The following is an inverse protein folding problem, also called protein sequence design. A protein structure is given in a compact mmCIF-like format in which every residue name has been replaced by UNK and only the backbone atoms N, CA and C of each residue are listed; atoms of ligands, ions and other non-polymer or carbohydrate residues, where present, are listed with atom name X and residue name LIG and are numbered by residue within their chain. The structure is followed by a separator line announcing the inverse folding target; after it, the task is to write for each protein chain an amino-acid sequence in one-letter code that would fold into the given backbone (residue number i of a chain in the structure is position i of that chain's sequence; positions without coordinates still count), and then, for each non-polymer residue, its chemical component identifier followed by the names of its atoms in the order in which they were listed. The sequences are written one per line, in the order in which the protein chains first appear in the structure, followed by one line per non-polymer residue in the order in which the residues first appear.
data_IF_026620879692
#
_entry.id   IF_026620879692
#
_cell.length_a   1.000
_cell.length_b   1.000
_cell.length_c   1.000
_cell.angle_alpha   90.00
_cell.angle_beta   90.00
_cell.angle_gamma   90.00
#
_symmetry.space_group_name_H-M   'P 1'
#
loop_
_entity.id
_entity.type
_entity.pdbx_description
1 polymer ?
#
# COMPACT_ATOMS: atom_id res chain seq x y z
N UNK A 1 -18.21 -34.25 1.74
CA UNK A 1 -17.28 -35.53 2.13
C UNK A 1 -16.54 -35.93 1.57
N UNK A 2 -15.15 -35.72 1.26
CA UNK A 2 -14.17 -35.69 2.71
C UNK A 2 -13.08 -34.87 2.13
N UNK A 3 -12.86 -33.31 2.21
CA UNK A 3 -11.94 -32.17 2.32
C UNK A 3 -11.26 -32.20 2.91
N UNK A 4 -11.63 -32.59 4.47
CA UNK A 4 -11.28 -32.47 5.49
C UNK A 4 -9.95 -33.24 6.06
N UNK A 5 -9.29 -34.72 5.22
CA UNK A 5 -8.31 -35.06 5.24
C UNK A 5 -7.24 -34.52 4.65
N UNK A 6 -7.00 -34.26 3.34
CA UNK A 6 -6.05 -33.49 2.02
C UNK A 6 -5.37 -32.51 3.05
N UNK A 7 -6.56 -31.06 3.83
CA UNK A 7 -5.80 -30.65 4.16
C UNK A 7 -5.11 -30.85 5.75
N UNK A 8 -5.06 -31.31 6.60
CA UNK A 8 -4.90 -32.56 7.27
C UNK A 8 -3.20 -33.11 6.96
N UNK A 9 -3.57 -33.51 6.10
CA UNK A 9 -2.22 -34.02 5.30
C UNK A 9 -1.21 -33.39 4.77
N UNK A 10 -1.63 -32.02 4.60
CA UNK A 10 -0.98 -30.55 4.17
C UNK A 10 -0.41 -30.20 5.54
N UNK A 11 -1.01 -29.98 6.84
CA UNK A 11 -0.71 -29.61 7.72
C UNK A 11 0.42 -30.11 8.79
N UNK A 12 0.17 -31.45 8.73
CA UNK A 12 0.89 -32.34 9.67
C UNK A 12 2.68 -32.31 8.78
N UNK A 13 2.53 -32.12 7.39
CA UNK A 13 4.04 -31.97 6.71
C UNK A 13 4.47 -30.43 6.66
N UNK A 14 4.06 -29.40 7.05
CA UNK A 14 4.46 -28.14 7.46
C UNK A 14 5.02 -28.10 8.76
N UNK A 15 5.13 -29.11 9.65
CA UNK A 15 5.78 -28.80 11.13
C UNK A 15 7.16 -28.87 10.60
N UNK A 16 7.87 -29.08 9.45
CA UNK A 16 9.02 -29.69 9.54
C UNK A 16 9.41 -28.36 8.22
N UNK A 17 10.62 -27.65 7.99
CA UNK A 17 10.84 -26.43 7.51
C UNK A 17 9.68 -25.32 7.08
N UNK A 18 10.77 -24.34 7.14
CA UNK A 18 10.18 -22.75 6.69
C UNK A 18 9.16 -21.91 7.16
N UNK A 19 9.29 -21.03 7.82
CA UNK A 19 8.23 -19.82 7.32
C UNK A 19 8.15 -19.45 5.91
N UNK A 20 6.31 -20.01 5.67
CA UNK A 20 6.15 -19.72 4.37
C UNK A 20 6.33 -18.45 3.78
N UNK A 21 6.44 -17.26 4.37
CA UNK A 21 6.96 -15.95 4.53
C UNK A 21 7.97 -15.19 4.94
N UNK A 22 8.63 -15.00 4.52
CA UNK A 22 9.26 -14.20 4.76
C UNK A 22 9.43 -13.65 6.55
N UNK A 23 10.56 -13.59 7.29
CA UNK A 23 10.29 -12.68 8.11
C UNK A 23 10.21 -11.17 8.13
N UNK A 24 8.90 -10.70 8.47
CA UNK A 24 8.26 -9.45 7.82
C UNK A 24 8.86 -8.52 9.49
N UNK A 25 8.87 -7.34 9.43
CA UNK A 25 9.01 -6.57 10.21
C UNK A 25 8.92 -7.34 11.51
N UNK A 26 10.20 -7.73 12.32
CA UNK A 26 9.71 -8.06 13.69
C UNK A 26 9.25 -7.29 14.56
N UNK A 27 8.06 -7.69 14.83
CA UNK A 27 7.12 -7.56 15.79
C UNK A 27 7.85 -7.36 17.23
N UNK A 28 7.96 -6.30 17.20
CA UNK A 28 8.69 -5.82 18.73
C UNK A 28 8.08 -5.80 19.83
N UNK A 29 8.11 -7.30 20.34
CA UNK A 29 7.70 -7.42 21.71
C UNK A 29 8.36 -6.58 22.78
N UNK A 30 7.61 -6.53 23.54
CA UNK A 30 7.83 -5.63 24.75
C UNK A 30 8.98 -4.44 24.63
N UNK A 31 7.92 -3.52 23.77
CA UNK A 31 8.79 -2.38 23.50
C UNK A 31 8.65 -1.77 24.51
N UNK A 32 7.82 -1.35 25.45
CA UNK A 32 7.76 -0.69 26.91
C UNK A 32 9.22 -0.80 27.65
N UNK A 33 9.52 -2.05 27.44
CA UNK A 33 11.03 -2.75 28.59
C UNK A 33 12.36 -1.75 27.77
N UNK A 34 11.93 -1.91 26.42
CA UNK A 34 13.45 -1.15 25.59
C UNK A 34 12.87 0.70 24.92
N UNK A 35 11.84 0.94 25.23
CA UNK A 35 11.94 2.69 25.47
C UNK A 35 12.05 2.88 26.70
N UNK A 36 12.92 2.92 27.64
CA UNK A 36 13.13 3.28 28.64
C UNK A 36 12.71 4.79 28.90
N UNK A 37 12.00 5.06 29.84
CA UNK A 37 11.24 6.29 30.29
C UNK A 37 12.43 7.28 30.57
N UNK A 38 12.83 8.47 29.81
CA UNK A 38 13.71 9.55 30.16
C UNK A 38 12.90 10.36 30.70
N UNK A 39 12.82 10.25 32.13
CA UNK A 39 11.62 11.45 33.06
C UNK A 39 11.82 12.51 32.10
N UNK A 40 11.10 13.17 31.61
CA UNK A 40 11.01 14.34 30.84
C UNK A 40 9.96 14.74 32.27
N UNK A 41 10.43 16.06 32.66
CA UNK A 41 9.30 17.05 33.26
C UNK A 41 8.30 17.44 32.55
N UNK A 42 6.84 17.08 33.33
CA UNK A 42 5.42 17.27 32.65
C UNK A 42 5.75 19.04 32.71
N UNK A 43 5.58 19.51 31.44
CA UNK A 43 5.13 20.18 30.58
C UNK A 43 4.03 19.80 29.67
N UNK A 44 3.09 20.35 30.20
CA UNK A 44 1.40 20.05 29.32
C UNK A 44 1.64 20.13 27.65
N UNK A 45 2.85 19.59 27.32
CA UNK A 45 3.09 19.74 25.22
C UNK A 45 2.01 19.04 25.49
N UNK A 46 0.47 19.92 24.48
CA UNK A 46 -0.37 19.09 23.61
C UNK A 46 0.15 18.79 22.86
N UNK A 47 -0.32 17.09 22.26
CA UNK A 47 0.31 16.53 21.78
C UNK A 47 0.25 16.59 19.92
N UNK A 48 0.78 16.70 19.20
CA UNK A 48 0.28 16.49 17.92
C UNK A 48 -0.57 15.25 17.08
N UNK A 49 -1.86 15.54 16.62
CA UNK A 49 -2.49 14.17 16.75
C UNK A 49 -1.61 13.74 15.46
N UNK A 50 -1.94 12.35 14.58
CA UNK A 50 -1.04 11.65 14.27
C UNK A 50 -1.71 11.07 13.00
N UNK A 51 -2.00 11.28 11.87
CA UNK A 51 -2.68 10.60 10.61
C UNK A 51 -1.54 9.47 9.51
N UNK A 52 -1.87 8.50 9.72
CA UNK A 52 -1.14 7.01 9.19
C UNK A 52 -1.28 7.76 7.73
N UNK A 53 -0.71 7.30 6.29
CA UNK A 53 -0.80 7.45 5.33
C UNK A 53 -0.24 6.26 4.88
N UNK A 54 -0.68 4.96 4.59
CA UNK A 54 0.45 3.62 4.09
C UNK A 54 1.09 3.71 2.76
N UNK A 55 1.70 2.74 2.29
CA UNK A 55 2.03 2.35 0.99
C UNK A 55 1.23 1.53 -0.02
N UNK A 56 1.94 1.32 -0.69
CA UNK A 56 1.52 0.03 -1.57
C UNK A 56 1.08 -0.99 -0.76
N UNK A 57 -0.22 -1.92 -0.90
CA UNK A 57 -0.17 -2.91 -0.16
C UNK A 57 -0.37 -2.53 1.89
N UNK A 58 -0.21 -1.26 1.59
CA UNK A 58 -0.31 -1.44 3.16
C UNK A 58 -1.38 -0.73 4.08
N UNK A 59 -2.17 -1.44 3.66
CA UNK A 59 -4.05 -1.64 4.26
C UNK A 59 -4.98 -2.92 3.97
N UNK A 60 -5.69 -2.94 5.29
CA UNK A 60 -6.32 -4.13 4.41
C UNK A 60 -7.38 -3.67 3.44
N UNK A 61 -8.07 -4.26 2.42
CA UNK A 61 -9.35 -4.54 1.78
C UNK A 61 -10.35 -5.80 1.54
N UNK A 62 -11.37 -5.44 1.83
CA UNK A 62 -12.07 -6.19 1.58
C UNK A 62 -13.29 -6.51 0.16
N UNK A 63 -13.60 -7.75 0.12
CA UNK A 63 -14.02 -8.26 -1.49
C UNK A 63 -15.38 -9.05 -0.77
N UNK A 64 -16.78 -8.68 -1.70
CA UNK A 64 -17.69 -9.27 -1.57
C UNK A 64 -17.77 -9.97 -3.14
N UNK A 65 -18.10 -11.07 -3.62
CA UNK A 65 -17.81 -12.08 -4.75
C UNK A 65 -18.94 -12.47 -5.47
N UNK A 66 -19.56 -11.92 -6.48
CA UNK A 66 -20.45 -13.02 -7.14
C UNK A 66 -20.15 -12.92 -8.91
N UNK A 67 -19.53 -13.92 -9.06
CA UNK A 67 -18.88 -14.52 -10.45
C UNK A 67 -19.33 -15.55 -11.25
N UNK A 68 -19.36 -15.36 -12.59
CA UNK A 68 -20.49 -16.27 -13.15
C UNK A 68 -19.27 -17.57 -13.42
N UNK A 69 -17.63 -17.43 -13.76
CA UNK A 69 -17.16 -18.25 -13.99
C UNK A 69 -15.92 -18.31 -13.09
N UNK A 70 -14.92 -19.19 -12.83
CA UNK A 70 -13.82 -19.24 -11.97
C UNK A 70 -12.69 -19.87 -12.42
N UNK A 71 -11.27 -19.71 -12.16
CA UNK A 71 -10.32 -19.99 -13.41
C UNK A 71 -9.84 -21.19 -12.61
N UNK A 72 -10.49 -22.06 -11.90
CA UNK A 72 -10.82 -23.49 -11.09
C UNK A 72 -11.64 -23.42 -10.35
N UNK A 73 -11.80 -25.08 -10.28
CA UNK A 73 -13.57 -24.98 -9.66
C UNK A 73 -13.73 -24.96 -8.30
N UNK A 74 -12.22 -24.95 -7.59
CA UNK A 74 -12.50 -24.76 -6.51
C UNK A 74 -12.49 -23.54 -5.82
N UNK A 75 -12.17 -22.11 -6.82
CA UNK A 75 -12.42 -20.71 -6.59
C UNK A 75 -13.57 -20.60 -6.18
N UNK A 76 -13.82 -20.43 -5.16
CA UNK A 76 -15.49 -19.69 -4.67
C UNK A 76 -15.60 -18.71 -5.94
N UNK A 77 -17.57 -18.68 -6.21
CA UNK A 77 -17.83 -18.31 -6.98
C UNK A 77 -18.70 -17.02 -6.27
N UNK A 78 -19.09 -17.29 -5.22
CA UNK A 78 -20.31 -15.81 -4.74
C UNK A 78 -19.79 -16.14 -2.97
N UNK A 79 -20.21 -15.21 -2.95
CA UNK A 79 -20.04 -14.69 -1.08
C UNK A 79 -21.36 -13.85 -0.28
N UNK A 80 -21.68 -14.23 0.81
CA UNK A 80 -22.86 -13.57 1.33
C UNK A 80 -22.78 -12.26 1.80
N UNK A 81 -20.97 -12.09 2.39
CA UNK A 81 -20.92 -11.08 3.09
C UNK A 81 -19.47 -10.79 2.73
N UNK A 82 -18.87 -9.55 2.90
CA UNK A 82 -18.00 -8.97 2.68
C UNK A 82 -16.18 -10.24 3.42
N UNK A 83 -15.69 -10.70 2.70
CA UNK A 83 -14.34 -11.34 3.14
C UNK A 83 -13.05 -9.89 3.29
N UNK A 84 -12.08 -11.01 4.32
CA UNK A 84 -10.73 -9.72 3.86
C UNK A 84 -9.94 -10.61 2.86
N UNK A 85 -9.90 -9.55 1.50
CA UNK A 85 -9.45 -10.18 0.37
C UNK A 85 -7.83 -9.87 0.43
N UNK A 86 -7.54 -9.03 1.45
CA UNK A 86 -5.73 -7.76 1.56
C UNK A 86 -5.78 -7.83 3.14
N UNK A 87 -4.74 -8.08 3.64
CA UNK A 87 -4.16 -9.12 3.89
C UNK A 87 -4.41 -10.66 4.12
N UNK A 88 -4.74 -11.49 3.77
CA UNK A 88 -5.30 -13.13 4.19
C UNK A 88 -4.26 -14.12 3.26
N UNK A 89 -3.35 -14.33 4.35
CA UNK A 89 -2.23 -15.31 3.98
C UNK A 89 -2.76 -17.01 3.74
N UNK A 90 -4.15 -17.15 3.63
CA UNK A 90 -4.86 -18.52 3.22
C UNK A 90 -5.08 -18.30 1.97
N UNK A 91 -5.06 -16.98 1.01
CA UNK A 91 -5.89 -17.24 -0.01
C UNK A 91 -4.12 -16.68 -0.83
N UNK A 92 -3.20 -16.90 -0.12
CA UNK A 92 -2.16 -16.63 -1.02
C UNK A 92 -0.96 -17.71 -1.18
N UNK A 93 -1.69 -19.15 -0.50
CA UNK A 93 -0.94 -20.16 -0.60
C UNK A 93 -0.86 -20.67 -2.13
N UNK A 94 0.03 -22.05 -2.53
CA UNK A 94 0.00 -22.34 -3.73
C UNK A 94 -1.31 -23.18 -4.12
N UNK A 95 -1.65 -23.21 -5.19
CA UNK A 95 -3.04 -23.00 -5.76
C UNK A 95 -4.33 -22.76 -5.83
N UNK A 96 -4.38 -21.71 -4.57
CA UNK A 96 -5.57 -21.19 -4.18
C UNK A 96 -5.00 -19.87 -4.31
N UNK A 97 -3.72 -19.34 -4.49
CA UNK A 97 -3.31 -18.02 -5.14
C UNK A 97 -3.93 -17.67 -6.37
N UNK A 98 -4.30 -18.58 -7.21
CA UNK A 98 -4.87 -18.33 -9.06
C UNK A 98 -6.00 -17.53 -8.53
N UNK A 99 -7.11 -17.62 -7.30
CA UNK A 99 -8.76 -17.79 -7.22
C UNK A 99 -8.26 -16.07 -6.41
N UNK A 100 -7.35 -15.56 -5.53
CA UNK A 100 -6.75 -14.42 -5.30
C UNK A 100 -6.59 -13.48 -6.33
N UNK A 101 -5.82 -14.30 -7.08
CA UNK A 101 -5.42 -12.91 -8.28
C UNK A 101 -6.69 -12.83 -8.94
N UNK A 102 -7.54 -13.60 -9.47
CA UNK A 102 -8.77 -13.41 -9.97
C UNK A 102 -9.87 -12.58 -9.26
N UNK A 103 -9.80 -12.38 -8.05
CA UNK A 103 -10.51 -11.85 -7.29
C UNK A 103 -9.67 -10.27 -7.25
N UNK A 104 -8.73 -9.96 -7.28
CA UNK A 104 -7.57 -8.92 -6.74
C UNK A 104 -7.50 -8.16 -7.83
N UNK A 105 -7.39 -9.41 -9.23
CA UNK A 105 -6.46 -7.90 -10.68
C UNK A 105 -7.65 -6.78 -10.58
N UNK A 106 -7.19 -5.81 -11.37
CA UNK A 106 -7.87 -4.68 -12.16
C UNK A 106 -7.71 -5.24 -13.68
N UNK A 107 -9.32 -4.70 -14.41
CA UNK A 107 -9.33 -4.72 -15.48
C UNK A 107 -8.84 -3.34 -16.30
N UNK A 108 -8.42 -3.03 -17.43
CA UNK A 108 -8.17 -1.58 -17.29
C UNK A 108 -9.16 -1.79 -18.78
N UNK A 109 -9.76 -0.45 -18.89
CA UNK A 109 -10.73 0.21 -19.67
C UNK A 109 -9.99 1.15 -20.78
N UNK A 110 -10.02 0.57 -21.82
CA UNK A 110 -8.77 1.80 -22.81
C UNK A 110 -9.87 3.04 -23.32
N UNK A 111 -11.33 2.77 -23.44
CA UNK A 111 -12.43 3.93 -23.52
C UNK A 111 -12.03 5.21 -22.15
N UNK A 112 -12.32 4.01 -21.33
CA UNK A 112 -12.49 5.07 -20.33
C UNK A 112 -10.98 5.57 -19.07
N UNK A 113 -10.14 5.09 -19.95
CA UNK A 113 -8.69 5.33 -19.50
C UNK A 113 -8.66 5.20 -17.69
N UNK A 114 -9.53 4.10 -17.58
CA UNK A 114 -10.00 3.89 -15.96
C UNK A 114 -9.53 2.30 -15.76
N UNK A 115 -9.59 1.65 -14.60
CA UNK A 115 -9.29 0.40 -14.27
C UNK A 115 -10.45 0.20 -13.37
N UNK A 116 -11.65 -1.18 -13.60
CA UNK A 116 -12.72 -1.34 -13.10
C UNK A 116 -12.05 -3.01 -12.23
N UNK A 117 -13.02 -3.33 -11.02
CA UNK A 117 -12.28 -4.40 -10.17
C UNK A 117 -12.94 -5.75 -11.29
N UNK A 118 -12.04 -7.28 -10.84
CA UNK A 118 -12.54 -8.23 -11.97
C UNK A 118 -14.19 -8.40 -11.93
N UNK A 119 -14.47 -9.03 -13.08
CA UNK A 119 -16.21 -9.14 -13.33
C UNK A 119 -16.49 -9.56 -12.01
N UNK A 120 -18.22 -9.55 -11.53
CA UNK A 120 -18.04 -9.84 -10.20
C UNK A 120 -17.92 -9.91 -9.05
N UNK A 121 -16.67 -8.75 -9.30
CA UNK A 121 -15.88 -8.64 -7.94
C UNK A 121 -16.09 -6.64 -7.50
N UNK A 122 -17.06 -7.03 -5.99
CA UNK A 122 -16.97 -5.70 -5.46
C UNK A 122 -16.13 -5.61 -4.30
N UNK A 123 -15.41 -4.48 -4.56
CA UNK A 123 -14.12 -4.06 -3.08
C UNK A 123 -14.28 -3.20 -2.56
N UNK A 124 -13.51 -3.18 -0.94
CA UNK A 124 -13.86 -1.68 -0.38
C UNK A 124 -12.12 -1.52 0.84
N UNK A 125 -12.71 -0.09 0.89
CA UNK A 125 -11.49 -0.43 1.60
C UNK A 125 -12.13 -0.07 3.50
N UNK A 126 -11.96 -1.11 4.82
CA UNK A 126 -12.25 -0.89 5.70
C UNK A 126 -12.03 0.00 6.31
N UNK A 127 -12.22 0.59 7.62
CA UNK A 127 -11.68 1.41 8.43
C UNK A 127 -11.02 2.88 8.58
N UNK A 128 -11.75 3.51 7.18
CA UNK A 128 -11.20 4.82 7.04
C UNK A 128 -11.64 5.72 8.35
N UNK A 129 -10.60 6.32 8.81
CA UNK A 129 -9.68 7.35 9.97
C UNK A 129 -10.25 6.87 11.54
N UNK A 130 -10.19 5.12 11.26
CA UNK A 130 -9.40 4.09 12.28
C UNK A 130 -7.85 4.05 12.12
N UNK A 131 -6.99 3.84 13.27
CA UNK A 131 -5.63 3.38 13.00
C UNK A 131 -5.36 2.08 12.84
N UNK A 132 -6.29 0.90 13.28
CA UNK A 132 -6.08 -0.62 12.85
C UNK A 132 -5.82 -1.18 12.04
N UNK A 133 -6.30 -0.75 10.46
CA UNK A 133 -6.34 -1.35 9.19
C UNK A 133 -4.91 -1.00 8.46
N UNK A 134 -4.48 -0.10 9.47
CA UNK A 134 -2.74 0.35 8.43
C UNK A 134 -1.91 0.15 9.59
N UNK A 135 -2.19 -0.24 11.17
CA UNK A 135 -1.56 -0.82 11.94
C UNK A 135 -1.10 -2.39 11.70
N UNK A 136 -2.82 -3.26 11.25
CA UNK A 136 -2.51 -4.34 11.12
C UNK A 136 -3.24 -4.60 9.84
N UNK A 137 -2.15 -4.90 8.65
CA UNK A 137 -2.94 -5.26 7.43
C UNK A 137 -3.65 -6.74 7.52
N UNK A 138 -2.94 -7.67 8.11
CA UNK A 138 -3.86 -8.87 8.75
C UNK A 138 -4.51 -8.74 9.82
N UNK A 139 -5.97 -8.90 9.57
CA UNK A 139 -7.08 -8.85 10.70
C UNK A 139 -7.07 -9.92 11.65
N UNK A 140 -5.93 -11.12 11.46
CA UNK A 140 -6.06 -11.86 12.42
C UNK A 140 -4.26 -11.47 13.63
N UNK A 141 -4.51 -10.58 13.28
CA UNK A 141 -3.01 -9.78 13.64
C UNK A 141 -1.65 -11.24 13.73
N UNK A 142 -1.55 -11.43 12.51
CA UNK A 142 -0.53 -12.25 12.49
C UNK A 142 0.95 -11.38 12.19
N UNK A 143 1.97 -11.76 12.41
CA UNK A 143 3.56 -11.19 12.51
C UNK A 143 3.70 -10.58 10.80
N UNK A 144 3.54 -11.13 10.41
CA UNK A 144 3.67 -11.07 9.03
C UNK A 144 2.80 -9.43 7.96
N UNK A 145 1.82 -9.49 9.13
CA UNK A 145 1.01 -8.46 8.58
C UNK A 145 1.04 -7.16 9.63
N UNK A 146 1.99 -7.37 10.52
CA UNK A 146 2.42 -5.79 11.09
C UNK A 146 3.26 -4.95 10.30
N UNK A 147 2.17 -3.85 10.36
CA UNK A 147 2.73 -2.60 9.93
C UNK A 147 3.19 -1.30 10.53
N UNK A 148 2.26 -0.52 10.69
CA UNK A 148 2.37 0.60 11.67
C UNK A 148 1.97 0.40 13.06
N UNK A 149 1.81 -0.79 13.20
CA UNK A 149 1.29 -1.12 14.84
C UNK A 149 2.80 -1.13 15.65
N UNK A 150 4.03 -0.85 15.38
CA UNK A 150 5.13 -0.58 16.02
C UNK A 150 5.07 0.74 16.61
N UNK A 151 4.71 1.60 15.89
CA UNK A 151 5.00 2.88 15.62
C UNK A 151 3.44 3.54 16.36
N UNK A 152 2.03 2.71 16.14
CA UNK A 152 1.37 3.31 16.74
C UNK A 152 1.41 2.84 18.58
N UNK A 153 2.08 1.73 18.94
CA UNK A 153 2.07 1.31 20.17
C UNK A 153 3.31 2.55 20.72
N UNK A 154 4.40 2.60 20.26
CA UNK A 154 5.16 3.69 20.58
C UNK A 154 4.50 5.00 20.71
N UNK A 155 3.25 5.33 20.15
CA UNK A 155 2.84 6.48 20.07
C UNK A 155 1.50 6.50 21.36
N UNK A 156 0.90 5.47 21.52
CA UNK A 156 0.48 5.19 22.85
C UNK A 156 1.17 4.97 23.99
N UNK A 157 2.44 4.85 23.79
CA UNK A 157 3.02 4.37 25.19
C UNK A 157 3.65 6.27 25.73
N UNK A 158 3.35 6.94 24.81
CA UNK A 158 3.59 8.42 25.23
C UNK A 158 2.05 9.61 25.16
N UNK A 159 0.90 8.65 25.46
CA UNK A 159 -0.14 9.64 26.11
C UNK A 159 -0.94 9.31 24.64
N UNK A 160 -0.63 9.15 23.48
CA UNK A 160 -1.63 9.22 22.39
C UNK A 160 -3.29 8.06 22.27
N UNK A 161 -3.50 8.22 21.66
CA UNK A 161 -5.14 7.48 21.79
C UNK A 161 -5.39 6.81 20.21
N UNK A 162 -5.85 5.40 20.42
CA UNK A 162 -6.35 5.14 18.77
C UNK A 162 -7.40 5.74 18.47
N UNK A 163 -7.42 5.85 17.09
CA UNK A 163 -9.30 6.19 16.91
C UNK A 163 -9.53 8.12 17.00
N UNK A 164 -8.47 8.69 18.24
CA UNK A 164 -8.43 10.30 18.39
C UNK A 164 -7.63 10.55 18.38
N UNK A 165 -6.26 10.68 18.28
CA UNK A 165 -5.17 11.18 18.32
C UNK A 165 -4.11 10.28 17.69
N UNK A 166 -4.64 9.33 17.00
CA UNK A 166 -3.82 8.00 15.83
C UNK A 166 -4.92 7.75 15.24
N UNK A 167 -5.13 8.29 14.11
CA UNK A 167 -6.13 7.80 12.72
C UNK A 167 -5.23 7.42 11.90
N UNK A 168 -5.87 6.53 11.15
CA UNK A 168 -5.47 5.77 9.46
C UNK A 168 -5.98 6.63 8.31
N UNK A 169 -5.78 6.18 7.47
CA UNK A 169 -6.34 7.42 5.82
C UNK A 169 -6.08 6.12 4.73
N UNK A 170 -6.07 4.78 4.77
CA UNK A 170 -6.23 3.56 4.20
C UNK A 170 -6.82 3.68 2.67
N UNK A 171 -6.73 3.56 1.51
CA UNK A 171 -7.34 3.63 0.31
C UNK A 171 -6.88 2.28 -0.45
N UNK A 172 -7.64 2.45 -1.48
CA UNK A 172 -7.62 1.09 -3.15
C UNK A 172 -5.85 1.33 -3.45
N UNK A 173 -5.51 1.22 -3.08
CA UNK A 173 -3.41 0.66 -3.20
C UNK A 173 -3.00 -0.01 -4.25
N UNK A 174 -4.12 -0.21 -4.93
CA UNK A 174 -4.26 -0.79 -6.36
C UNK A 174 -3.99 0.47 -7.29
N UNK A 175 -4.45 1.23 -6.87
CA UNK A 175 -4.95 2.40 -7.76
C UNK A 175 -3.78 4.19 -7.64
N UNK A 176 -3.48 4.58 -8.47
CA UNK A 176 -3.01 5.84 -8.41
C UNK A 176 -3.59 6.97 -8.03
N UNK A 177 -3.67 7.97 -7.78
CA UNK A 177 -3.77 9.39 -7.53
C UNK A 177 -4.95 9.87 -8.87
N UNK A 178 -4.94 9.37 -10.17
CA UNK A 178 -5.97 9.51 -11.18
C UNK A 178 -7.42 8.59 -10.53
N UNK A 179 -7.04 7.62 -9.94
CA UNK A 179 -8.10 6.99 -9.68
C UNK A 179 -8.62 7.20 -7.74
N UNK A 180 -7.89 7.58 -6.85
CA UNK A 180 -8.33 8.19 -5.43
C UNK A 180 -8.61 9.21 -5.07
N UNK A 181 -9.52 10.00 -6.31
CA UNK A 181 -9.92 11.46 -6.03
C UNK A 181 -10.83 11.60 -5.16
N UNK A 182 -11.98 10.66 -4.52
CA UNK A 182 -12.18 10.58 -3.22
C UNK A 182 -11.67 10.71 -2.13
N UNK A 183 -10.98 9.80 -2.36
CA UNK A 183 -9.51 9.97 -1.09
C UNK A 183 -8.88 11.29 -0.16
N UNK A 184 -8.60 11.96 -1.62
CA UNK A 184 -8.16 13.40 -1.15
C UNK A 184 -9.38 14.18 -0.54
N UNK A 185 -10.58 14.04 -0.74
CA UNK A 185 -11.41 14.77 -0.18
C UNK A 185 -11.98 14.31 1.69
N UNK A 186 -11.81 12.74 1.14
CA UNK A 186 -12.00 12.44 2.80
C UNK A 186 -10.88 12.54 3.49
N UNK A 187 -9.78 12.77 3.40
CA UNK A 187 -8.49 13.44 4.24
C UNK A 187 -8.69 14.07 5.08
N UNK A 188 -8.99 15.04 3.85
CA UNK A 188 -9.20 16.82 4.52
C UNK A 188 -10.27 16.84 5.40
N UNK A 189 -11.50 15.98 5.63
CA UNK A 189 -12.34 16.01 6.46
C UNK A 189 -12.09 15.42 7.39
N UNK A 190 -10.97 14.04 7.39
CA UNK A 190 -10.79 13.13 8.53
C UNK A 190 -9.26 14.37 9.21
N UNK A 191 -8.39 15.26 8.55
CA UNK A 191 -7.51 16.19 9.11
C UNK A 191 -8.53 17.14 10.12
N UNK A 192 -9.53 17.56 9.41
CA UNK A 192 -10.77 18.74 10.19
C UNK A 192 -10.99 18.28 11.41
N UNK A 193 -11.99 16.74 11.13
CA UNK A 193 -12.11 16.01 12.79
C UNK A 193 -11.73 15.69 13.38
N UNK A 194 -9.88 15.27 12.87
CA UNK A 194 -8.86 14.73 14.04
C UNK A 194 -8.24 16.02 14.59
N UNK A 195 -8.41 17.38 13.98
CA UNK A 195 -7.72 18.23 14.48
C UNK A 195 -9.13 18.93 15.53
N UNK A 196 -10.30 18.96 15.30
CA UNK A 196 -11.32 19.20 16.40
C UNK A 196 -11.22 18.44 17.92
N UNK A 197 -11.52 17.34 16.83
CA UNK A 197 -11.19 16.44 18.56
C UNK A 197 -9.93 16.09 19.48
N UNK A 198 -9.06 16.75 18.93
CA UNK A 198 -7.92 16.70 19.65
C UNK A 198 -7.33 18.08 19.93
N UNK A 199 -8.20 19.20 20.49
CA UNK A 199 -8.53 20.27 21.25
C UNK A 199 -7.61 21.63 20.06
N UNK A 200 -7.85 21.21 18.58
CA UNK A 200 -7.27 22.19 17.88
C UNK A 200 -5.72 22.09 17.50
N UNK A 201 -5.22 21.13 17.67
CA UNK A 201 -4.13 20.55 17.47
C UNK A 201 -3.81 20.03 16.23
N UNK A 202 -2.58 20.97 15.32
CA UNK A 202 -2.79 20.34 14.30
C UNK A 202 -1.59 19.24 13.84
N UNK A 203 -2.51 18.58 12.85
CA UNK A 203 -1.21 17.44 12.54
C UNK A 203 -0.35 16.70 12.46
N UNK A 204 0.48 15.70 12.36
CA UNK A 204 1.63 15.31 12.30
C UNK A 204 1.14 14.13 11.19
N UNK A 205 1.47 14.64 9.96
CA UNK A 205 1.41 12.93 8.58
C UNK A 205 2.58 12.32 9.37
N UNK A 206 2.49 10.93 9.27
CA UNK A 206 3.05 9.69 8.92
C UNK A 206 3.07 8.78 8.12
N UNK A 207 3.96 9.24 6.69
CA UNK A 207 4.06 8.39 5.28
C UNK A 207 4.43 7.29 5.45
N UNK A 208 4.30 6.45 4.48
CA UNK A 208 5.20 5.17 3.72
C UNK A 208 5.22 5.03 2.77
N UNK A 209 6.47 4.89 2.11
CA UNK A 209 6.25 4.68 0.12
C UNK A 209 5.67 5.47 -0.73
N UNK A 210 4.67 5.17 -1.24
CA UNK A 210 3.45 5.24 -2.01
C UNK A 210 2.42 6.25 -1.04
N UNK A 211 2.42 6.39 0.10
CA UNK A 211 1.68 7.12 0.86
C UNK A 211 1.93 8.49 1.33
N UNK A 212 4.10 8.33 0.73
CA UNK A 212 4.50 9.50 0.85
C UNK A 212 4.01 10.66 -0.98
N UNK A 213 3.89 10.36 -1.78
CA UNK A 213 3.24 11.30 -2.59
C UNK A 213 2.08 11.35 -2.75
N UNK A 214 1.32 10.51 -2.52
CA UNK A 214 -0.10 10.74 -1.98
C UNK A 214 -0.56 11.70 -1.42
N UNK A 215 0.35 11.78 -0.28
CA UNK A 215 0.03 12.96 0.53
C UNK A 215 0.83 14.37 0.45
N UNK A 216 1.87 14.16 -1.08
CA UNK A 216 2.03 15.49 -1.22
C UNK A 216 1.53 16.16 -2.03
N UNK A 217 0.74 15.46 -3.13
CA UNK A 217 -0.46 15.81 -3.79
C UNK A 217 -1.72 16.22 -3.19
N UNK A 218 -2.00 15.56 -1.63
CA UNK A 218 -2.90 16.06 -0.97
C UNK A 218 -2.99 17.62 -0.70
N UNK A 219 -1.19 17.61 -0.17
CA UNK A 219 -0.99 19.06 0.30
C UNK A 219 -0.99 20.09 -0.27
N UNK A 220 -0.84 19.70 -1.71
CA UNK A 220 -0.21 20.75 -3.01
C UNK A 220 -1.73 21.03 -3.26
N UNK A 221 -3.02 20.48 -3.19
CA UNK A 221 -4.27 20.87 -3.26
C UNK A 221 -5.07 21.61 -2.55
N UNK A 222 -4.22 21.67 -1.07
CA UNK A 222 -4.80 23.28 -0.31
C UNK A 222 -4.00 23.91 0.24
N UNK A 223 -4.94 24.99 0.03
CA UNK A 223 -4.13 26.30 0.73
C UNK A 223 -3.68 26.37 1.44
N UNK A 224 -2.69 27.59 1.25
CA UNK A 224 -1.25 27.73 2.44
C UNK A 224 -1.93 28.15 4.05
N UNK A 225 -2.54 28.68 4.03
CA UNK A 225 -3.78 29.16 5.06
C UNK A 225 -4.28 28.05 5.55
N UNK A 226 -4.93 27.08 4.83
CA UNK A 226 -5.63 25.49 5.77
C UNK A 226 -4.35 24.71 6.49
N UNK A 227 -3.55 24.99 5.70
CA UNK A 227 -2.25 23.77 5.76
C UNK A 227 -1.54 24.45 7.23
N UNK A 228 -1.14 26.08 7.28
CA UNK A 228 -0.76 26.01 8.58
C UNK A 228 -1.15 26.26 9.52
N UNK A 229 -2.94 26.32 9.69
CA UNK A 229 -3.99 25.85 10.80
C UNK A 229 -3.88 24.21 11.19
N UNK A 230 -4.00 23.74 9.66
CA UNK A 230 -4.13 22.05 10.22
C UNK A 230 -2.88 21.10 10.07
N UNK A 231 -1.75 21.91 9.73
CA UNK A 231 -0.95 20.74 9.05
C UNK A 231 0.52 21.21 9.83
N UNK A 232 0.82 20.24 10.90
CA UNK A 232 1.98 20.39 11.73
C UNK A 232 3.27 20.20 11.05
N UNK A 233 3.16 19.20 10.58
CA UNK A 233 4.43 18.59 9.69
C UNK A 233 3.90 17.04 8.52
N UNK A 234 5.30 16.46 8.20
CA UNK A 234 5.04 15.23 7.70
C UNK A 234 6.37 14.90 7.62
N UNK A 235 6.09 13.77 8.27
CA UNK A 235 7.24 12.30 8.77
C UNK A 235 7.01 11.29 7.82
N UNK A 236 8.20 11.61 6.49
CA UNK A 236 8.30 10.28 6.12
C UNK A 236 9.13 9.59 5.71
N UNK A 237 8.70 8.03 5.75
CA UNK A 237 9.39 6.73 6.11
C UNK A 237 9.30 5.97 4.48
N UNK A 238 10.56 6.51 3.95
CA UNK A 238 11.30 5.82 2.17
C UNK A 238 10.05 6.26 1.56
N UNK A 239 10.02 7.11 1.61
CA UNK A 239 8.68 8.10 0.86
C UNK A 239 9.55 7.63 -0.88
N UNK A 240 8.27 7.46 -1.68
CA UNK A 240 8.75 6.85 -2.73
C UNK A 240 8.35 8.03 -4.13
N UNK A 241 8.49 9.36 -3.79
CA UNK A 241 8.83 10.43 -4.41
C UNK A 241 9.33 10.15 -6.12
N UNK A 242 10.32 9.89 -6.35
CA UNK A 242 10.41 9.76 -7.60
C UNK A 242 10.02 8.02 -8.00
N UNK A 243 9.29 7.36 -7.63
CA UNK A 243 9.07 6.00 -8.22
C UNK A 243 10.68 5.36 -8.10
N UNK A 244 10.58 3.79 -7.99
CA UNK A 244 11.82 2.99 -8.13
C UNK A 244 11.70 2.14 -9.39
N UNK A 245 13.12 1.66 -9.35
CA UNK A 245 13.35 0.64 -10.51
C UNK A 245 12.48 -0.77 -10.17
N UNK A 246 12.84 -0.70 -8.78
CA UNK A 246 11.76 -2.06 -8.66
C UNK A 246 10.37 -2.62 -9.31
N UNK A 247 9.27 -1.46 -9.29
CA UNK A 247 8.44 -1.31 -10.47
C UNK A 247 8.52 -1.84 -11.44
N UNK A 248 9.48 -1.51 -12.66
CA UNK A 248 10.36 -2.30 -13.78
C UNK A 248 10.55 -3.65 -13.37
N UNK A 249 10.95 -4.08 -12.66
CA UNK A 249 10.99 -5.45 -11.87
C UNK A 249 9.68 -6.20 -11.55
N UNK A 250 8.91 -5.75 -11.59
CA UNK A 250 7.58 -6.17 -11.36
C UNK A 250 6.87 -6.12 -12.54
N UNK A 251 6.90 -5.41 -13.50
CA UNK A 251 6.81 -5.33 -14.70
C UNK A 251 7.10 -6.14 -16.07
N UNK A 252 8.71 -6.86 -15.14
CA UNK A 252 9.21 -7.92 -16.42
C UNK A 252 9.06 -9.33 -15.86
N UNK A 253 9.15 -9.43 -14.05
CA UNK A 253 9.15 -10.66 -13.57
C UNK A 253 8.38 -10.76 -12.66
N UNK A 254 7.73 -10.00 -12.40
CA UNK A 254 7.02 -10.08 -10.92
C UNK A 254 7.68 -9.94 -9.98
N UNK A 255 7.43 -9.86 -8.33
CA UNK A 255 7.88 -9.47 -7.33
C UNK A 255 7.46 -10.92 -6.24
N UNK A 256 7.72 -11.48 -5.52
CA UNK A 256 7.62 -12.44 -4.54
C UNK A 256 6.91 -11.75 -3.10
N UNK A 257 7.50 -10.62 -2.53
CA UNK A 257 7.29 -10.03 -1.61
C UNK A 257 7.71 -10.42 -0.37
N UNK A 258 9.55 -11.03 -0.85
CA UNK A 258 9.97 -11.30 0.29
C UNK A 258 9.60 -13.17 0.40
N UNK A 259 8.69 -13.59 0.39
CA UNK A 259 7.82 -15.14 0.68
C UNK A 259 8.27 -15.99 -0.47
N UNK A 260 8.55 -16.85 0.64
CA UNK A 260 9.65 -17.98 -0.43
C UNK A 260 8.17 -19.11 -0.90
N UNK A 261 7.28 -18.99 -0.87
CA UNK A 261 5.97 -19.71 -0.80
C UNK A 261 5.21 -18.92 -1.93
N UNK A 262 6.02 -17.49 -2.42
CA UNK A 262 5.01 -16.80 -3.54
C UNK A 262 5.88 -16.76 -4.76
N UNK A 263 5.72 -17.26 -5.63
CA UNK A 263 6.02 -17.10 -7.22
C UNK A 263 6.20 -15.84 -7.97
N UNK A 264 7.09 -14.92 -8.52
CA UNK A 264 7.24 -13.36 -8.39
C UNK A 264 6.63 -13.97 -9.92
N UNK A 265 6.50 -14.85 -10.61
CA UNK A 265 6.02 -14.99 -11.99
C UNK A 265 3.94 -14.98 -12.07
N UNK A 266 3.70 -16.22 -10.83
CA UNK A 266 2.24 -16.10 -10.15
C UNK A 266 1.94 -14.21 -10.02
N UNK A 267 2.69 -13.52 -9.47
CA UNK A 267 1.91 -12.53 -8.58
C UNK A 267 2.15 -11.26 -10.14
N UNK A 268 3.23 -11.47 -10.44
CA UNK A 268 3.00 -10.70 -12.08
C UNK A 268 1.62 -10.52 -12.62
N UNK A 269 0.67 -11.91 -12.16
CA UNK A 269 -0.65 -11.46 -13.37
C UNK A 269 -1.47 -10.82 -12.58
N UNK A 270 -1.15 -10.16 -11.24
CA UNK A 270 -1.79 -9.59 -10.63
C UNK A 270 -1.47 -8.00 -10.37
N UNK A 271 -0.28 -8.13 -9.94
CA UNK A 271 0.55 -6.53 -9.79
C UNK A 271 1.06 -5.54 -11.05
N UNK A 272 0.96 -6.40 -12.62
CA UNK A 272 1.07 -5.58 -13.16
C UNK A 272 -0.08 -5.10 -14.07
N UNK A 273 -1.50 -4.91 -12.98
CA UNK A 273 -2.83 -4.85 -13.70
C UNK A 273 -3.20 -3.31 -12.71
N UNK A 274 -2.31 -3.23 -11.24
CA UNK A 274 -2.18 -2.29 -10.49
C UNK A 274 -1.86 -0.57 -11.56
N UNK A 275 -2.66 0.40 -11.60
CA UNK A 275 -2.25 1.73 -11.99
C UNK A 275 -1.06 2.26 -10.86
N UNK A 276 -1.86 1.76 -9.40
CA UNK A 276 -0.35 2.19 -8.76
C UNK A 276 1.17 1.94 -9.24
N UNK A 277 1.04 0.88 -10.00
CA UNK A 277 2.26 0.25 -10.49
C UNK A 277 3.21 1.20 -11.46
N UNK A 278 2.52 1.39 -11.95
CA UNK A 278 2.45 2.44 -13.35
C UNK A 278 2.99 3.31 -13.05
N UNK A 279 2.57 4.45 -12.05
CA UNK A 279 2.40 5.41 -11.35
C UNK A 279 4.07 5.60 -10.86
N UNK A 280 4.34 4.33 -9.72
CA UNK A 280 5.55 4.26 -9.16
C UNK A 280 6.62 3.73 -10.07
N UNK A 281 6.65 3.57 -11.35
CA UNK A 281 7.82 3.81 -12.05
C UNK A 281 8.91 4.70 -12.12
N UNK A 282 10.11 4.58 -12.32
CA UNK A 282 11.51 5.93 -12.14
C UNK A 282 10.68 6.85 -13.11
N UNK A 283 10.73 8.28 -12.26
CA UNK A 283 9.95 9.53 -12.75
C UNK A 283 11.19 10.24 -13.65
N UNK A 284 10.78 10.85 -14.68
CA UNK A 284 11.62 11.13 -15.73
C UNK A 284 12.19 12.64 -15.71
N UNK A 285 10.95 13.24 -13.96
CA UNK A 285 11.97 14.75 -13.36
C UNK A 285 13.55 14.13 -13.00
N UNK A 286 13.31 13.38 -12.13
CA UNK A 286 14.39 12.46 -11.35
C UNK A 286 15.72 11.83 -12.05
N UNK A 287 15.00 10.67 -12.66
CA UNK A 287 16.09 9.84 -13.52
C UNK A 287 16.03 10.47 -15.24
N UNK A 288 17.42 9.70 -15.40
CA UNK A 288 18.09 10.40 -16.43
C UNK A 288 17.42 9.60 -18.02
N UNK A 289 17.06 10.13 -19.63
CA UNK A 289 16.30 9.79 -20.37
C UNK A 289 17.56 8.52 -20.90
N UNK A 290 18.69 8.43 -20.57
CA UNK A 290 19.61 7.46 -21.24
C UNK A 290 19.92 6.56 -19.84
N UNK A 291 19.29 6.58 -18.68
CA UNK A 291 19.27 5.92 -17.43
C UNK A 291 19.14 4.19 -17.95
N UNK A 292 19.95 3.22 -18.05
CA UNK A 292 19.56 1.82 -18.18
C UNK A 292 18.67 1.48 -17.35
N UNK A 293 17.32 1.03 -17.74
CA UNK A 293 16.45 0.41 -16.81
C UNK A 293 16.48 -1.30 -16.79
N UNK A 294 16.70 -1.65 -17.94
CA UNK A 294 16.51 -3.09 -17.92
C UNK A 294 17.46 -3.58 -18.97
N UNK A 295 18.35 -4.47 -18.92
CA UNK A 295 19.27 -4.93 -19.26
C UNK A 295 18.85 -6.76 -19.69
N UNK A 296 18.55 -7.20 -20.81
CA UNK A 296 18.31 -8.70 -21.42
C UNK A 296 19.98 -8.95 -22.26
N UNK A 297 19.51 -10.38 -22.40
CA UNK A 297 20.74 -10.46 -23.13
C UNK A 297 20.62 -9.95 -24.94
N UNK A 298 19.53 -9.84 -25.58
CA UNK A 298 19.47 -9.05 -26.77
C UNK A 298 19.03 -7.55 -26.65
N UNK A 299 18.73 -6.87 -25.85
CA UNK A 299 18.77 -5.45 -25.54
C UNK A 299 18.81 -4.99 -24.47
N UNK A 300 18.76 -3.48 -24.53
CA UNK A 300 18.85 -2.61 -23.17
C UNK A 300 17.50 -1.95 -23.37
N UNK A 301 17.03 -1.38 -21.92
CA UNK A 301 15.98 -0.17 -22.51
C UNK A 301 16.44 0.68 -21.39
N UNK A 302 16.62 2.27 -22.04
CA UNK A 302 16.49 3.15 -20.93
C UNK A 302 15.15 3.90 -20.60
N UNK A 303 15.52 4.71 -19.71
CA UNK A 303 14.08 5.41 -19.50
C UNK A 303 13.23 6.18 -20.38
N UNK A 304 14.18 6.75 -21.20
CA UNK A 304 13.40 6.99 -22.39
C UNK A 304 12.54 5.88 -23.32
N UNK A 305 12.87 4.55 -23.03
CA UNK A 305 12.30 3.25 -24.14
C UNK A 305 11.57 2.52 -23.27
N UNK A 306 10.60 2.97 -22.20
CA UNK A 306 9.46 2.11 -21.37
C UNK A 306 8.40 2.01 -22.43
N UNK A 307 8.04 2.24 -23.13
CA UNK A 307 7.14 3.03 -24.12
C UNK A 307 7.54 1.19 -25.03
N UNK A 308 8.52 0.96 -25.59
CA UNK A 308 9.35 -0.50 -25.88
C UNK A 308 9.00 -1.16 -25.27
N UNK A 309 9.73 -1.13 -23.88
CA UNK A 309 10.10 -2.52 -23.13
C UNK A 309 8.63 -3.01 -22.48
N UNK A 310 7.07 -2.12 -22.88
CA UNK A 310 5.90 -2.53 -22.64
C UNK A 310 5.47 -3.23 -23.90
N UNK A 311 5.80 -2.73 -24.82
CA UNK A 311 5.64 -3.54 -26.25
C UNK A 311 6.09 -4.75 -26.06
N UNK A 312 7.38 -5.26 -26.13
CA UNK A 312 8.12 -6.08 -25.75
C UNK A 312 7.70 -7.49 -24.74
N UNK A 313 7.46 -6.96 -23.39
CA UNK A 313 6.39 -7.32 -22.72
C UNK A 313 5.42 -8.21 -23.33
N UNK A 314 4.40 -7.62 -24.08
CA UNK A 314 3.43 -7.60 -24.55
C UNK A 314 2.25 -7.18 -23.40
N UNK A 315 2.18 -5.98 -22.85
CA UNK A 315 1.19 -5.66 -21.67
C UNK A 315 1.81 -4.06 -21.90
N UNK A 316 0.84 -3.50 -22.86
CA UNK A 316 0.34 -2.16 -23.65
C UNK A 316 -0.03 -1.59 -22.66
N UNK A 317 -1.21 -2.13 -22.06
CA UNK A 317 -1.76 -1.32 -20.77
C UNK A 317 -1.12 -1.07 -19.91
N UNK A 318 0.02 -1.16 -19.53
CA UNK A 318 0.90 -0.96 -18.51
C UNK A 318 1.57 0.58 -18.74
N UNK A 319 1.94 0.81 -20.34
CA UNK A 319 2.04 2.44 -20.77
C UNK A 319 1.11 2.98 -20.96
N UNK A 320 -0.45 2.57 -21.45
CA UNK A 320 -1.34 3.18 -21.16
C UNK A 320 -1.59 4.29 -19.44
N UNK A 321 -1.59 2.87 -18.48
CA UNK A 321 -1.76 3.18 -17.20
C UNK A 321 -0.69 4.14 -16.86
N UNK A 322 0.39 4.00 -17.63
CA UNK A 322 1.32 5.04 -17.14
C UNK A 322 1.15 6.34 -17.65
N UNK A 323 1.14 6.60 -19.01
CA UNK A 323 0.09 7.64 -19.54
C UNK A 323 -0.79 9.00 -18.52
N UNK A 324 -1.80 7.76 -18.06
CA UNK A 324 -2.21 8.10 -17.35
C UNK A 324 -1.90 8.59 -15.88
N UNK A 325 -1.27 8.30 -15.22
CA UNK A 325 -0.95 8.40 -13.96
C UNK A 325 0.31 9.78 -14.10
N UNK A 326 0.87 9.53 -15.45
CA UNK A 326 2.55 10.42 -15.18
C UNK A 326 1.99 12.13 -14.86
N UNK A 327 1.25 12.83 -15.65
CA UNK A 327 0.67 14.04 -15.08
C UNK A 327 0.61 13.79 -13.96
N UNK A 328 0.36 13.30 -12.46
CA UNK A 328 0.55 13.56 -11.32
C UNK A 328 1.62 13.15 -10.43
N UNK A 329 2.45 13.07 -10.78
CA UNK A 329 3.79 12.72 -11.16
C UNK A 329 4.97 14.26 -11.22
N UNK A 330 4.35 14.98 -12.07
CA UNK A 330 5.48 15.59 -13.01
C UNK A 330 5.48 17.10 -11.86
N UNK A 331 5.39 17.27 -10.61
CA UNK A 331 4.95 18.45 -10.00
C UNK A 331 5.73 18.32 -9.02
N UNK A 332 6.77 18.12 -8.23
CA UNK A 332 7.84 18.11 -7.03
C UNK A 332 7.75 19.38 -6.33
N UNK A 333 6.56 20.52 -6.49
CA UNK A 333 6.79 21.97 -5.60
C UNK A 333 6.44 21.38 -4.33
N UNK A 334 7.42 21.73 -3.24
CA UNK A 334 7.36 21.69 -2.03
C UNK A 334 5.94 21.60 -1.15
N UNK A 335 5.94 20.94 -0.28
CA UNK A 335 4.27 20.68 0.70
C UNK A 335 4.02 22.22 1.01
N UNK A 336 4.53 23.13 1.23
CA UNK A 336 4.79 24.31 1.94
C UNK A 336 4.16 24.00 3.54
N UNK A 337 4.95 23.11 4.10
CA UNK A 337 4.61 22.20 5.34
C UNK A 337 6.24 21.67 5.72
N UNK A 338 6.40 22.09 7.23
CA UNK A 338 7.67 21.49 7.98
C UNK A 338 7.59 20.22 7.51
N UNK A 339 8.74 19.29 7.11
CA UNK A 339 8.98 18.02 6.14
C UNK A 339 10.05 16.96 7.39
N UNK A 340 9.98 16.53 7.25
CA UNK A 340 10.98 15.16 7.91
C UNK A 340 11.78 13.88 6.81
N UNK A 341 12.14 13.92 6.24
CA UNK A 341 12.60 12.78 4.95
C UNK A 341 13.35 11.77 5.54
N UNK A 342 12.80 10.36 6.26
CA UNK A 342 13.81 9.55 6.81
C UNK A 342 13.84 8.57 5.44
N UNK A 343 14.95 7.80 4.90
CA UNK A 343 15.24 6.82 4.02
C UNK A 343 16.34 5.86 3.75
N UNK A 344 16.37 4.55 3.68
CA UNK A 344 17.37 3.91 4.09
C UNK A 344 18.37 4.31 2.89
N UNK A 345 19.99 3.83 3.62
CA UNK A 345 20.80 3.55 3.19
C UNK A 345 21.97 2.47 3.13
N UNK A 346 23.08 2.38 2.30
CA UNK A 346 23.85 1.22 2.47
C UNK A 346 23.14 0.15 2.16
#
# INVERSE_FOLDING_TARGET
MKLVPVLLLLMVASAAYGTIFGNGVKFVQDLAGKLRRRNYKDFQRKLSPVIFVPGDGGSQMDAIINKVDTVHFFCQKSTDTYFNLWLNKELLVPFVIDCWIDNMRLVYNSTTRKTENAPGVTTRIPGFGSSEPVEWIDPSHASVGAYFVNIGNALVQNGYKRDVSIRGAPYDFRKGPSENKEWFIKVKHLVEETYTINDDQPITFIVHSMGAPMTLLFLQMQSQEWKDKHIKRVISLAGAWGGSAKAIKCYAVGDDLGAFALSGKVMRAEQITNPSLAWLMPNPMIWKPNEVMVRTLSRVYTMDQMEDFFKDINFNDGWEMRKDSLPYAMNFSAPGVEIYCLYGTG
#
